data_IF_950850740796
#
_entry.id   IF_950850740796
#
_cell.length_a   1.000
_cell.length_b   1.000
_cell.length_c   1.000
_cell.angle_alpha   90.00
_cell.angle_beta   90.00
_cell.angle_gamma   90.00
#
_symmetry.space_group_name_H-M   'P 1'
#
loop_
_entity.id
_entity.type
_entity.pdbx_description
1 polymer ?
#
# COMPACT_ATOMS: atom_id res chain seq x y z
N UNK A 1 -11.73 13.99 -15.05
CA UNK A 1 -10.11 13.66 -15.00
C UNK A 1 -9.37 13.74 -13.65
N UNK A 2 -10.06 14.69 -12.93
CA UNK A 2 -9.58 15.45 -11.71
C UNK A 2 -10.05 14.17 -10.52
N UNK A 3 -11.37 13.18 -10.81
CA UNK A 3 -12.45 12.21 -10.35
C UNK A 3 -10.99 10.67 -10.36
N UNK A 4 -10.26 10.87 -11.39
CA UNK A 4 -9.28 9.70 -11.89
C UNK A 4 -8.24 9.85 -10.68
N UNK A 5 -7.30 10.88 -10.52
CA UNK A 5 -6.21 10.79 -9.49
C UNK A 5 -6.78 10.80 -8.17
N UNK A 6 -7.77 11.17 -7.47
CA UNK A 6 -8.69 10.70 -6.31
C UNK A 6 -8.25 8.85 -6.21
N UNK A 7 -8.61 8.50 -6.94
CA UNK A 7 -8.34 6.95 -6.90
C UNK A 7 -7.24 6.51 -6.51
N UNK A 8 -5.96 7.02 -6.67
CA UNK A 8 -4.77 6.71 -6.71
C UNK A 8 -3.81 7.16 -5.73
N UNK A 9 -5.18 8.07 -5.00
CA UNK A 9 -4.45 9.26 -3.49
C UNK A 9 -4.56 8.03 -2.32
N UNK A 10 -3.65 7.02 -2.25
CA UNK A 10 -3.73 6.62 -0.43
C UNK A 10 -3.37 7.67 0.58
N UNK A 11 -3.99 7.58 1.89
CA UNK A 11 -3.30 8.09 3.19
C UNK A 11 -2.02 7.99 3.72
N UNK A 12 -1.42 6.99 3.05
CA UNK A 12 0.24 7.07 3.58
C UNK A 12 0.88 7.53 2.44
N UNK A 13 0.86 8.16 1.51
CA UNK A 13 1.34 8.76 0.45
C UNK A 13 1.38 10.45 1.22
N UNK A 14 2.60 10.94 0.32
CA UNK A 14 3.23 12.53 0.86
C UNK A 14 2.82 13.00 -0.55
N UNK A 15 2.44 14.69 -0.12
CA UNK A 15 2.40 15.45 -0.57
C UNK A 15 3.84 15.89 -0.95
N UNK A 16 4.68 16.43 -2.23
CA UNK A 16 5.74 17.24 -2.08
C UNK A 16 5.52 18.87 -3.29
N UNK A 17 5.40 19.52 -2.82
CA UNK A 17 5.38 20.90 -3.75
C UNK A 17 6.55 21.02 -5.26
N UNK A 18 6.15 21.07 -6.01
CA UNK A 18 7.34 21.54 -6.85
C UNK A 18 7.88 22.86 -6.65
N UNK A 19 7.24 23.77 -6.43
CA UNK A 19 7.65 25.62 -6.03
C UNK A 19 7.85 25.73 -4.62
N UNK A 20 8.67 26.83 -3.98
CA UNK A 20 8.57 27.19 -2.92
C UNK A 20 7.60 27.54 -2.65
N UNK A 21 7.00 27.51 -1.52
CA UNK A 21 5.46 27.94 -0.38
C UNK A 21 5.26 29.21 -1.01
N UNK A 22 5.78 29.71 -0.98
CA UNK A 22 5.97 31.92 -0.93
C UNK A 22 5.74 32.02 -2.43
N UNK A 23 6.34 31.27 -3.53
CA UNK A 23 6.02 31.55 -4.90
C UNK A 23 4.83 30.71 -5.68
N UNK A 24 4.39 29.63 -5.06
CA UNK A 24 3.17 28.94 -5.46
C UNK A 24 1.86 30.02 -4.28
N UNK A 25 2.13 30.47 -3.42
CA UNK A 25 1.16 31.52 -2.83
C UNK A 25 0.67 32.71 -3.65
N UNK A 26 2.22 33.21 -4.18
CA UNK A 26 1.83 34.12 -4.96
C UNK A 26 1.22 34.33 -6.64
N UNK A 27 1.77 33.01 -6.94
CA UNK A 27 1.13 32.70 -8.00
C UNK A 27 -0.68 32.65 -8.09
N UNK A 28 -1.20 32.06 -7.26
CA UNK A 28 -2.63 31.91 -6.54
C UNK A 28 -3.61 32.84 -7.10
N UNK A 29 -4.73 32.68 -7.64
CA UNK A 29 -5.73 34.10 -7.16
C UNK A 29 -6.25 34.24 -6.13
N UNK A 30 -6.59 35.37 -5.70
CA UNK A 30 -7.32 36.13 -4.84
C UNK A 30 -8.31 35.16 -4.46
N UNK A 31 -9.14 34.87 -4.90
CA UNK A 31 -10.40 34.22 -4.41
C UNK A 31 -10.11 32.34 -4.14
N UNK A 32 -8.66 32.04 -3.84
CA UNK A 32 -8.04 30.83 -3.62
C UNK A 32 -9.17 30.56 -2.11
N UNK A 33 -9.14 29.21 -1.86
CA UNK A 33 -9.96 28.27 -1.09
C UNK A 33 -8.69 28.90 0.40
N UNK A 34 -9.08 29.00 1.80
CA UNK A 34 -8.14 29.13 2.97
C UNK A 34 -7.50 28.18 2.89
N UNK A 35 -8.45 26.88 2.64
CA UNK A 35 -7.88 25.48 3.07
C UNK A 35 -6.88 24.65 2.07
N UNK A 36 -6.52 25.39 0.65
CA UNK A 36 -5.78 25.62 0.16
C UNK A 36 -3.98 25.72 0.43
N UNK A 37 -4.41 26.99 0.92
CA UNK A 37 -3.17 28.19 1.29
C UNK A 37 -2.64 26.94 2.93
N UNK A 38 -3.64 26.74 3.75
CA UNK A 38 -3.91 25.67 4.73
C UNK A 38 -2.26 24.71 4.52
N UNK A 39 -2.93 23.73 3.03
CA UNK A 39 -2.52 22.51 2.88
C UNK A 39 -1.03 23.12 2.23
N UNK A 40 -0.66 24.36 1.58
CA UNK A 40 0.28 24.42 1.10
C UNK A 40 1.61 24.59 2.02
N UNK A 41 0.77 25.53 3.32
CA UNK A 41 2.13 26.04 4.41
C UNK A 41 1.94 25.14 5.23
N UNK A 42 1.19 24.07 5.03
CA UNK A 42 1.69 22.48 6.12
C UNK A 42 1.90 21.41 5.17
N UNK A 43 2.64 21.36 4.06
CA UNK A 43 3.12 20.18 3.41
C UNK A 43 4.16 20.48 4.04
N UNK A 44 4.51 19.10 4.31
CA UNK A 44 6.24 18.19 4.45
C UNK A 44 6.16 17.20 3.87
N UNK A 45 7.66 16.99 3.10
CA UNK A 45 7.82 15.60 2.40
C UNK A 45 8.11 14.56 2.74
N UNK A 46 8.32 14.59 4.90
CA UNK A 46 8.36 13.67 5.57
C UNK A 46 6.99 13.66 6.29
N UNK A 47 5.90 13.88 5.67
CA UNK A 47 4.80 13.75 6.35
C UNK A 47 3.85 13.39 5.80
N UNK A 48 2.87 11.51 6.35
CA UNK A 48 1.98 11.58 4.95
C UNK A 48 0.50 12.56 4.90
N UNK A 49 -0.05 12.33 3.83
CA UNK A 49 -1.61 13.20 3.66
C UNK A 49 -2.44 13.02 5.13
N UNK A 50 -2.64 12.13 5.84
CA UNK A 50 -3.33 11.78 6.77
C UNK A 50 -2.57 12.39 7.76
N UNK A 51 -1.50 12.64 7.92
CA UNK A 51 -0.53 13.58 9.10
C UNK A 51 -0.99 14.92 8.70
N UNK A 52 -0.95 15.58 7.47
CA UNK A 52 -1.39 16.39 6.85
C UNK A 52 -2.74 17.08 7.06
N UNK A 53 -3.43 16.17 7.06
CA UNK A 53 -4.53 16.58 7.06
C UNK A 53 -5.19 16.96 8.63
N UNK A 54 -4.53 16.32 9.76
CA UNK A 54 -4.58 16.35 10.80
C UNK A 54 -4.34 17.76 11.71
N UNK A 55 -2.53 17.93 10.87
CA UNK A 55 -2.23 19.59 11.18
C UNK A 55 -2.71 20.69 10.22
N UNK A 56 -3.26 20.84 9.27
CA UNK A 56 -3.88 21.35 8.80
C UNK A 56 -5.03 21.88 9.02
N UNK A 57 -5.77 20.96 9.94
CA UNK A 57 -7.41 20.75 10.37
C UNK A 57 -8.02 20.71 9.46
N UNK A 58 -8.19 20.13 8.74
CA UNK A 58 -9.13 19.43 7.51
C UNK A 58 -9.39 17.98 7.89
N UNK A 59 -10.29 17.70 6.67
CA UNK A 59 -11.20 15.95 6.31
C UNK A 59 -10.13 15.55 5.01
N UNK A 60 -9.76 14.81 5.70
CA UNK A 60 -9.23 13.42 4.95
C UNK A 60 -9.28 13.74 3.32
N UNK A 61 -10.88 13.42 3.06
CA UNK A 61 -11.12 13.65 1.62
C UNK A 61 -10.95 14.71 0.63
N UNK A 62 -10.90 15.96 1.78
CA UNK A 62 -10.81 17.47 1.33
C UNK A 62 -9.20 17.31 0.65
N UNK A 63 -8.19 17.27 1.57
CA UNK A 63 -7.01 17.12 1.71
C UNK A 63 -6.69 16.22 0.24
N UNK A 64 -7.27 14.96 -0.17
CA UNK A 64 -7.20 14.30 -1.58
C UNK A 64 -7.85 14.93 -2.60
N UNK A 65 -8.81 16.06 -2.66
CA UNK A 65 -9.07 16.85 -3.48
C UNK A 65 -8.30 17.61 -3.52
N UNK A 66 -7.85 19.05 -3.01
CA UNK A 66 -6.74 19.78 -3.22
C UNK A 66 -5.54 19.08 -3.71
N UNK A 67 -5.03 18.40 -3.44
CA UNK A 67 -3.82 17.32 -3.35
C UNK A 67 -3.64 16.85 -4.99
N UNK A 68 -5.13 16.09 -5.51
CA UNK A 68 -5.59 15.51 -7.19
C UNK A 68 -4.95 16.99 -7.32
N UNK A 69 -6.12 18.66 -7.15
CA UNK A 69 -5.88 20.03 -8.39
C UNK A 69 -3.97 20.68 -7.90
N UNK A 70 -3.63 20.19 -7.23
CA UNK A 70 -2.56 21.07 -6.63
C UNK A 70 -1.59 19.54 -8.51
N UNK A 71 -1.73 18.35 -8.08
CA UNK A 71 -1.15 17.89 -9.09
C UNK A 71 -1.49 17.81 -10.14
N UNK A 72 -2.81 18.04 -10.59
CA UNK A 72 -2.94 18.08 -12.44
C UNK A 72 -3.08 19.72 -12.73
N UNK A 73 -2.84 20.61 -11.95
CA UNK A 73 -1.98 21.89 -12.60
C UNK A 73 -0.13 21.87 -12.56
N UNK A 74 0.13 20.76 -12.48
CA UNK A 74 1.76 20.61 -11.97
C UNK A 74 2.31 21.01 -10.95
N UNK A 75 1.85 21.58 -9.81
CA UNK A 75 2.14 22.52 -8.59
C UNK A 75 2.85 21.81 -7.35
N UNK A 76 2.26 20.43 -7.61
CA UNK A 76 2.83 19.03 -6.74
C UNK A 76 2.88 18.15 -6.82
N UNK A 77 3.26 17.10 -6.37
CA UNK A 77 3.67 15.94 -6.62
C UNK A 77 2.89 14.83 -5.76
N UNK A 78 2.95 13.61 -6.27
CA UNK A 78 2.77 12.20 -4.73
C UNK A 78 4.07 11.77 -4.70
N UNK A 79 4.52 11.30 -3.41
CA UNK A 79 5.68 10.83 -3.30
C UNK A 79 5.06 9.55 -1.96
N UNK A 80 6.36 8.64 -1.22
CA UNK A 80 6.01 8.47 -0.43
C UNK A 80 6.40 9.51 0.65
N UNK A 81 6.45 9.61 1.83
CA UNK A 81 6.96 9.99 2.81
C UNK A 81 8.16 9.93 3.23
N UNK A 82 8.89 10.60 3.25
CA UNK A 82 10.75 10.39 3.54
C UNK A 82 10.74 10.06 4.52
N UNK A 83 11.28 8.67 4.71
CA UNK A 83 11.73 8.16 5.52
C UNK A 83 13.02 6.85 5.61
N UNK A 84 14.02 7.06 6.52
CA UNK A 84 15.64 6.85 6.68
C UNK A 84 15.05 4.74 5.84
N UNK A 85 14.69 4.35 5.74
CA UNK A 85 14.04 2.77 5.25
C UNK A 85 14.18 3.42 3.26
N UNK A 86 13.28 4.09 3.52
CA UNK A 86 13.32 4.41 1.70
C UNK A 86 14.50 3.91 0.76
N UNK A 87 14.11 3.36 0.57
CA UNK A 87 15.14 2.99 -0.82
C UNK A 87 15.07 3.62 -2.49
N UNK A 88 15.90 4.79 -2.52
CA UNK A 88 15.70 5.67 -3.76
C UNK A 88 16.93 4.88 -4.95
N UNK A 89 16.62 5.15 -6.13
CA UNK A 89 17.67 5.12 -6.83
C UNK A 89 17.74 6.14 -8.62
N UNK A 90 18.55 6.47 -9.07
CA UNK A 90 18.56 6.85 -10.37
C UNK A 90 17.67 6.97 -11.02
N UNK A 91 16.28 7.78 -11.52
CA UNK A 91 15.95 7.66 -12.64
C UNK A 91 16.37 7.36 -13.56
N UNK A 92 16.28 6.34 -14.83
CA UNK A 92 16.10 6.11 -15.98
C UNK A 92 16.59 7.24 -17.01
N UNK A 93 15.59 7.96 -16.80
CA UNK A 93 15.56 9.76 -17.87
C UNK A 93 16.63 10.66 -16.83
N UNK A 94 17.19 10.53 -15.83
CA UNK A 94 18.07 11.67 -15.19
C UNK A 94 18.83 11.90 -16.30
N UNK A 95 18.86 13.23 -16.64
CA UNK A 95 19.88 14.07 -17.82
C UNK A 95 21.51 13.96 -16.53
N UNK A 96 22.26 13.65 -16.39
CA UNK A 96 23.24 13.36 -15.71
C UNK A 96 24.82 14.20 -16.54
N UNK A 97 24.06 15.23 -17.41
CA UNK A 97 24.68 16.18 -17.92
C UNK A 97 25.90 16.88 -16.51
N UNK A 98 27.17 16.93 -17.03
CA UNK A 98 27.75 17.88 -16.19
C UNK A 98 27.17 19.19 -16.35
N UNK A 99 27.24 19.90 -17.49
CA UNK A 99 26.60 21.32 -17.48
C UNK A 99 24.58 21.51 -17.95
N UNK A 100 24.10 20.66 -17.22
CA UNK A 100 22.83 20.83 -16.98
C UNK A 100 22.61 21.77 -16.27
N UNK A 101 21.43 22.08 -16.77
CA UNK A 101 21.05 23.91 -16.04
C UNK A 101 20.53 23.40 -14.47
N UNK A 102 20.00 22.28 -14.57
CA UNK A 102 19.74 21.62 -13.16
C UNK A 102 21.03 21.65 -12.07
N UNK A 103 22.75 21.48 -12.92
CA UNK A 103 23.54 21.06 -12.22
C UNK A 103 24.20 22.75 -11.37
N UNK A 104 23.62 23.84 -12.68
CA UNK A 104 23.53 25.18 -11.91
C UNK A 104 22.79 25.24 -10.89
N UNK A 105 21.59 25.32 -10.65
CA UNK A 105 20.74 25.67 -9.99
C UNK A 105 21.06 24.43 -8.62
N UNK A 106 21.62 23.63 -8.38
CA UNK A 106 21.95 22.70 -7.94
C UNK A 106 23.39 23.23 -6.88
N UNK A 107 23.98 23.90 -7.61
CA UNK A 107 24.92 24.60 -6.91
C UNK A 107 24.85 25.84 -6.46
N UNK A 108 23.68 26.55 -7.04
CA UNK A 108 23.37 27.55 -6.15
C UNK A 108 22.61 27.38 -4.67
N UNK A 109 22.19 26.32 -4.99
CA UNK A 109 20.95 26.10 -3.78
C UNK A 109 21.98 24.78 -2.71
N UNK A 110 22.85 24.38 -2.78
CA UNK A 110 24.37 23.81 -2.30
C UNK A 110 25.39 23.79 -2.85
N UNK A 111 26.02 25.20 -2.31
CA UNK A 111 27.76 25.45 -2.66
C UNK A 111 28.32 24.49 -2.47
N UNK A 112 28.10 23.34 -0.80
CA UNK A 112 29.14 22.35 -0.64
C UNK A 112 29.02 21.34 -1.71
N UNK A 113 28.30 20.62 -2.15
CA UNK A 113 27.79 19.74 -3.36
C UNK A 113 27.85 19.88 -4.51
N UNK A 114 28.57 18.67 -5.03
CA UNK A 114 28.36 18.56 -6.77
C UNK A 114 26.89 17.59 -7.21
N UNK A 115 26.09 17.72 -7.92
CA UNK A 115 25.01 17.24 -8.61
C UNK A 115 25.46 15.86 -9.15
N UNK A 116 26.48 15.82 -9.77
CA UNK A 116 27.11 14.39 -10.61
C UNK A 116 27.70 13.17 -9.43
N UNK A 117 28.49 14.05 -8.26
CA UNK A 117 29.00 13.29 -6.80
C UNK A 117 27.59 12.70 -6.12
N UNK A 118 26.59 13.43 -6.18
CA UNK A 118 25.20 13.06 -5.26
C UNK A 118 24.77 12.11 -6.15
N UNK A 119 24.69 12.52 -7.33
CA UNK A 119 23.60 11.36 -8.30
C UNK A 119 24.20 10.21 -8.11
N UNK A 120 25.90 10.14 -8.52
CA UNK A 120 26.54 9.32 -8.92
C UNK A 120 26.64 8.08 -7.31
N UNK A 121 26.08 8.71 -6.03
CA UNK A 121 25.71 8.08 -4.72
C UNK A 121 24.37 6.99 -5.17
N UNK A 122 23.67 7.34 -6.18
CA UNK A 122 22.15 6.38 -6.30
C UNK A 122 22.24 5.87 -7.10
N UNK A 123 23.24 5.89 -7.82
CA UNK A 123 23.37 4.71 -9.23
C UNK A 123 22.85 3.31 -8.91
N UNK A 124 23.26 2.89 -7.74
CA UNK A 124 22.31 1.71 -7.19
C UNK A 124 21.48 2.47 -6.40
N UNK A 125 20.25 0.87 -5.81
CA UNK A 125 19.55 1.35 -4.84
C UNK A 125 19.95 1.26 -3.41
N UNK A 126 19.84 2.05 -3.17
CA UNK A 126 20.53 2.52 -1.87
C UNK A 126 19.03 3.47 -0.71
N UNK A 127 19.47 2.96 0.15
CA UNK A 127 18.52 3.34 1.91
C UNK A 127 19.38 4.57 1.96
N UNK A 128 18.26 5.79 2.44
CA UNK A 128 18.31 7.21 3.15
C UNK A 128 19.22 6.74 4.48
N UNK A 129 19.28 5.58 5.10
CA UNK A 129 19.84 5.13 6.85
C UNK A 129 21.47 5.07 6.36
N UNK A 130 21.68 5.06 4.74
CA UNK A 130 23.44 4.28 4.75
C UNK A 130 24.05 5.94 4.43
N UNK A 131 23.31 6.80 4.07
CA UNK A 131 23.83 7.95 3.86
C UNK A 131 23.85 8.89 5.24
N UNK A 132 23.30 8.38 6.39
CA UNK A 132 23.27 9.07 7.84
C UNK A 132 24.90 8.37 8.36
N UNK A 133 24.86 9.64 8.80
CA UNK A 133 26.43 9.33 9.63
C UNK A 133 25.98 9.72 11.21
N UNK A 134 25.95 8.58 11.80
CA UNK A 134 25.53 8.45 13.51
C UNK A 134 26.22 9.26 14.34
N UNK A 135 27.79 9.91 13.85
CA UNK A 135 28.15 10.71 14.19
C UNK A 135 28.23 12.14 13.52
N UNK A 136 27.48 12.48 12.94
CA UNK A 136 26.60 13.50 12.32
C UNK A 136 25.82 15.02 12.76
N UNK A 137 26.39 16.06 12.54
CA UNK A 137 25.33 16.99 13.03
C UNK A 137 23.95 16.65 12.42
N UNK A 138 22.87 16.84 13.11
CA UNK A 138 21.36 17.01 12.60
C UNK A 138 21.24 17.88 11.38
N UNK A 139 22.16 19.14 11.18
CA UNK A 139 22.30 20.27 10.24
C UNK A 139 22.43 19.12 8.92
N UNK A 140 23.18 18.10 8.61
CA UNK A 140 23.59 17.07 7.59
C UNK A 140 22.43 16.55 7.36
N UNK A 141 21.68 16.18 8.40
CA UNK A 141 20.76 15.14 7.53
C UNK A 141 19.70 16.53 6.98
N UNK A 142 19.20 17.48 7.91
CA UNK A 142 18.36 18.13 6.95
C UNK A 142 18.93 18.88 5.81
N UNK A 143 20.13 18.44 5.55
CA UNK A 143 20.49 19.12 3.92
C UNK A 143 20.24 18.07 3.41
N UNK A 144 20.53 16.76 3.71
CA UNK A 144 20.21 15.87 2.78
C UNK A 144 18.42 15.17 2.76
N UNK A 145 18.15 15.46 3.29
CA UNK A 145 16.01 15.54 3.07
C UNK A 145 15.98 16.35 2.33
N UNK A 146 17.03 17.87 2.15
CA UNK A 146 16.33 19.15 1.07
C UNK A 146 17.49 18.60 0.10
N UNK A 147 17.87 17.81 -0.54
CA UNK A 147 18.85 17.43 -1.53
C UNK A 147 18.03 16.51 -1.99
N UNK A 148 17.63 15.50 -1.71
CA UNK A 148 16.76 13.96 -1.62
C UNK A 148 15.30 14.90 -2.41
N UNK A 149 14.69 16.04 -1.67
CA UNK A 149 13.47 16.63 -2.10
C UNK A 149 13.78 17.53 -3.26
N UNK A 150 14.47 17.98 -3.38
CA UNK A 150 15.33 18.91 -4.79
C UNK A 150 15.38 17.74 -6.01
N UNK A 151 16.09 16.70 -5.53
CA UNK A 151 16.05 15.85 -6.38
C UNK A 151 14.70 14.80 -7.02
N UNK A 152 14.13 14.80 -6.49
CA UNK A 152 12.98 14.32 -6.29
C UNK A 152 11.52 15.47 -7.28
N UNK A 153 11.86 16.48 -7.07
CA UNK A 153 11.46 17.92 -7.71
C UNK A 153 11.64 17.81 -8.85
N UNK A 154 12.88 17.24 -9.54
CA UNK A 154 13.45 17.40 -10.60
C UNK A 154 13.36 15.54 -11.24
N UNK A 155 12.89 14.92 -10.73
CA UNK A 155 12.91 13.42 -11.23
C UNK A 155 14.33 12.90 -11.59
N UNK A 156 14.86 13.06 -10.81
CA UNK A 156 16.41 12.56 -10.75
C UNK A 156 16.65 11.12 -10.12
N UNK A 157 15.37 10.85 -8.78
CA UNK A 157 15.26 10.02 -8.46
C UNK A 157 14.11 9.11 -8.40
N UNK A 158 14.07 7.91 -8.18
CA UNK A 158 12.81 7.12 -8.53
C UNK A 158 13.46 6.62 -6.85
N UNK A 159 12.11 6.09 -6.26
CA UNK A 159 11.67 5.63 -5.08
C UNK A 159 11.66 3.98 -5.51
N UNK A 160 11.73 2.85 -4.95
CA UNK A 160 11.66 1.23 -5.04
C UNK A 160 11.04 1.48 -3.88
N UNK A 161 10.10 0.43 -4.23
CA UNK A 161 9.12 -0.86 -2.96
C UNK A 161 9.93 -1.77 -2.99
N UNK A 162 9.16 -2.70 -2.09
CA UNK A 162 9.38 -3.89 -1.51
C UNK A 162 8.21 -4.49 -1.67
N UNK A 163 7.86 -5.55 -2.70
CA UNK A 163 7.02 -6.49 -2.90
C UNK A 163 7.15 -7.99 -2.49
N UNK A 164 6.02 -8.71 -2.24
CA UNK A 164 6.05 -9.92 -2.32
C UNK A 164 5.14 -10.73 -3.27
N UNK A 165 5.42 -11.50 -3.84
CA UNK A 165 4.91 -12.72 -4.34
C UNK A 165 5.09 -14.39 -4.36
N UNK A 166 3.80 -14.95 -3.69
CA UNK A 166 3.82 -15.95 -3.90
C UNK A 166 4.24 -16.70 -4.81
N UNK A 167 4.98 -17.59 -4.82
CA UNK A 167 5.69 -18.31 -6.06
C UNK A 167 5.82 -20.21 -5.25
N UNK A 168 4.53 -20.81 -4.95
CA UNK A 168 4.91 -22.09 -5.59
C UNK A 168 5.57 -22.64 -6.61
N UNK A 169 6.31 -22.88 -5.92
CA UNK A 169 7.46 -23.85 -7.25
C UNK A 169 6.23 -24.58 -8.56
N UNK A 170 5.80 -24.92 -9.75
CA UNK A 170 5.32 -25.75 -9.72
C UNK A 170 6.02 -27.34 -9.52
N UNK A 171 5.88 -27.88 -8.64
CA UNK A 171 5.46 -28.94 -8.55
C UNK A 171 6.33 -29.37 -10.46
N UNK A 172 6.90 -30.64 -10.71
CA UNK A 172 8.02 -30.91 -12.22
C UNK A 172 5.93 -31.96 -12.84
N UNK A 173 5.42 -32.02 -12.33
CA UNK A 173 4.16 -32.95 -12.26
C UNK A 173 2.61 -32.23 -12.39
N UNK A 174 2.51 -30.86 -12.95
CA UNK A 174 1.56 -30.44 -14.13
C UNK A 174 2.22 -30.33 -15.44
N UNK A 175 1.84 -31.90 -15.83
CA UNK A 175 2.21 -32.10 -17.59
C UNK A 175 1.47 -30.83 -18.23
N UNK A 176 1.67 -30.13 -19.04
CA UNK A 176 0.51 -29.13 -19.76
C UNK A 176 -0.63 -30.14 -20.61
N UNK A 177 -1.44 -29.82 -19.51
CA UNK A 177 -3.39 -30.32 -20.64
C UNK A 177 -3.05 -29.98 -22.14
N UNK A 178 -2.85 -30.33 -22.89
CA UNK A 178 -3.08 -29.98 -24.37
C UNK A 178 -4.43 -29.25 -24.37
N UNK A 179 -4.46 -28.37 -24.79
CA UNK A 179 -5.99 -27.22 -25.25
C UNK A 179 -6.17 -28.53 -26.09
N UNK A 180 -6.67 -29.56 -26.03
CA UNK A 180 -7.59 -29.73 -27.20
C UNK A 180 -9.12 -29.07 -27.36
N UNK A 181 -9.42 -28.08 -28.31
CA UNK A 181 -10.69 -27.72 -29.05
C UNK A 181 -11.94 -27.48 -28.88
N UNK A 182 -12.39 -26.40 -29.02
CA UNK A 182 -13.43 -26.38 -28.94
C UNK A 182 -14.49 -26.97 -29.58
N UNK A 183 -15.68 -27.43 -28.95
CA UNK A 183 -16.74 -27.70 -29.80
C UNK A 183 -18.03 -27.27 -28.90
N UNK A 184 -19.13 -26.67 -29.25
CA UNK A 184 -20.31 -25.74 -28.09
C UNK A 184 -21.34 -26.84 -27.84
N UNK A 185 -21.43 -27.04 -26.68
CA UNK A 185 -22.34 -28.12 -25.91
C UNK A 185 -23.98 -26.96 -25.96
N UNK A 186 -24.74 -27.38 -26.90
CA UNK A 186 -26.21 -27.26 -27.27
C UNK A 186 -26.75 -27.94 -26.06
N UNK A 187 -28.20 -27.10 -25.29
CA UNK A 187 -28.85 -27.15 -24.38
C UNK A 187 -29.41 -29.07 -24.10
N UNK A 188 -29.76 -29.64 -23.00
CA UNK A 188 -31.10 -29.35 -22.53
C UNK A 188 -31.13 -30.03 -21.15
N UNK A 189 -31.83 -28.84 -20.65
CA UNK A 189 -32.70 -29.80 -19.48
C UNK A 189 -32.46 -29.88 -17.69
N UNK A 190 -33.19 -29.37 -16.86
CA UNK A 190 -33.69 -29.75 -15.31
C UNK A 190 -32.61 -29.32 -14.81
N UNK A 191 -32.97 -28.47 -13.48
CA UNK A 191 -34.44 -27.88 -13.61
C UNK A 191 -33.94 -27.64 -12.35
N UNK A 192 -34.20 -25.95 -11.65
CA UNK A 192 -35.06 -25.11 -10.66
C UNK A 192 -34.83 -24.14 -10.74
N UNK A 193 -35.69 -23.06 -10.88
CA UNK A 193 -35.46 -21.51 -11.24
C UNK A 193 -35.88 -20.63 -9.53
N UNK A 194 -35.08 -19.98 -9.92
CA UNK A 194 -35.10 -18.73 -8.97
C UNK A 194 -37.21 -18.35 -9.16
N UNK A 195 -37.57 -17.57 -8.24
CA UNK A 195 -38.51 -16.24 -8.23
C UNK A 195 -38.58 -16.07 -7.07
N UNK A 196 -38.48 -14.54 -7.53
CA UNK A 196 -38.91 -13.14 -6.19
C UNK A 196 -40.14 -12.97 -6.05
N UNK A 197 -40.33 -11.82 -6.21
CA UNK A 197 -41.42 -11.42 -4.36
C UNK A 197 -42.81 -11.53 -4.95
N UNK A 198 -43.80 -11.90 -4.23
CA UNK A 198 -45.07 -10.76 -3.91
C UNK A 198 -45.97 -10.77 -2.87
N UNK A 199 -46.66 -9.59 -2.96
CA UNK A 199 -47.06 -8.80 -1.50
C UNK A 199 -48.74 -9.39 -1.49
N UNK A 200 -49.21 -9.16 -0.42
CA UNK A 200 -50.57 -9.07 0.71
C UNK A 200 -51.67 -9.91 -0.44
N UNK A 201 -52.07 -10.72 0.75
CA UNK A 201 -53.65 -10.67 0.92
C UNK A 201 -54.00 -11.30 2.33
N UNK A 202 -55.05 -10.77 2.88
CA UNK A 202 -55.97 -10.55 3.73
C UNK A 202 -56.47 -12.33 4.29
N UNK A 203 -56.62 -12.20 5.46
CA UNK A 203 -57.92 -13.20 5.86
C UNK A 203 -57.96 -13.95 7.31
N UNK A 204 -57.80 -12.97 8.76
CA UNK A 204 -58.51 -13.67 9.58
C UNK A 204 -59.80 -14.21 9.71
N UNK A 205 -60.45 -14.85 10.65
CA UNK A 205 -60.14 -15.63 12.13
C UNK A 205 -60.60 -16.74 12.56
N UNK A 206 -60.47 -17.45 13.40
CA UNK A 206 -60.96 -18.14 14.60
C UNK A 206 -59.61 -18.68 15.93
N UNK A 207 -60.22 -18.29 17.13
CA UNK A 207 -60.54 -18.70 18.50
C UNK A 207 -59.63 -20.51 18.71
N UNK A 208 -59.10 -21.04 19.61
CA UNK A 208 -58.93 -20.16 21.02
C UNK A 208 -57.93 -21.20 21.78
N UNK A 209 -57.77 -20.79 23.44
CA UNK A 209 -57.32 -21.61 24.35
C UNK A 209 -56.19 -23.01 23.57
N UNK A 210 -54.97 -22.45 24.75
CA UNK A 210 -54.65 -23.05 25.92
C UNK A 210 -53.58 -23.71 26.12
N UNK A 211 -52.45 -23.36 27.20
CA UNK A 211 -51.81 -23.74 28.68
C UNK A 211 -50.35 -24.79 27.73
N UNK A 212 -49.19 -24.78 27.84
CA UNK A 212 -48.21 -24.90 29.16
C UNK A 212 -46.80 -24.97 29.00
N UNK A 213 -46.50 -24.34 30.00
CA UNK A 213 -44.69 -23.82 30.47
C UNK A 213 -43.98 -25.84 30.17
N UNK A 214 -42.73 -25.17 29.26
CA UNK A 214 -41.32 -26.11 29.65
C UNK A 214 -40.37 -25.48 29.07
N UNK A 215 -39.64 -24.58 29.54
CA UNK A 215 -38.14 -24.25 29.27
C UNK A 215 -37.29 -25.86 30.05
N UNK A 216 -36.44 -26.11 29.00
CA UNK A 216 -35.47 -26.74 29.88
C UNK A 216 -33.59 -25.43 30.23
N UNK A 217 -33.60 -25.19 30.76
CA UNK A 217 -32.67 -25.02 31.66
C UNK A 217 -31.64 -25.66 31.72
N UNK A 218 -30.36 -25.29 30.45
CA UNK A 218 -29.35 -25.85 30.82
C UNK A 218 -27.99 -24.93 31.24
N UNK A 219 -27.55 -24.77 32.60
CA UNK A 219 -26.47 -24.59 33.29
C UNK A 219 -25.17 -24.02 32.30
N UNK A 220 -24.93 -22.67 33.18
CA UNK A 220 -24.27 -21.11 32.62
C UNK A 220 -23.07 -22.14 33.46
N UNK A 221 -22.15 -23.06 33.03
CA UNK A 221 -20.98 -23.48 33.84
C UNK A 221 -20.01 -22.46 33.33
N UNK A 222 -19.39 -21.39 34.10
CA UNK A 222 -18.46 -20.56 34.06
C UNK A 222 -17.64 -21.22 33.93
N UNK A 223 -16.82 -21.14 32.61
CA UNK A 223 -15.19 -22.02 33.06
C UNK A 223 -14.32 -20.90 33.19
N UNK A 224 -13.87 -19.73 33.63
CA UNK A 224 -12.47 -18.68 33.83
C UNK A 224 -11.53 -19.54 32.78
N UNK A 225 -11.69 -18.67 31.55
CA UNK A 225 -10.69 -19.09 30.59
C UNK A 225 -9.29 -17.98 30.67
N UNK A 226 -8.71 -18.85 30.92
CA UNK A 226 -6.93 -17.97 30.93
C UNK A 226 -6.85 -18.65 29.44
N UNK A 227 -5.61 -17.36 28.89
CA UNK A 227 -5.73 -16.81 27.63
C UNK A 227 -4.61 -18.13 26.90
N UNK A 228 -4.89 -19.40 27.33
CA UNK A 228 -4.24 -20.44 26.06
C UNK A 228 -4.34 -20.60 24.91
N UNK A 229 -4.21 -20.04 24.37
CA UNK A 229 -2.83 -20.47 22.84
C UNK A 229 -3.79 -20.76 21.85
N UNK A 230 -4.91 -21.29 21.34
CA UNK A 230 -5.54 -21.88 20.01
C UNK A 230 -6.90 -22.20 20.35
N UNK A 231 -7.64 -20.96 19.82
CA UNK A 231 -9.14 -21.17 19.53
C UNK A 231 -9.47 -21.73 18.15
N UNK A 232 -10.07 -22.77 18.67
CA UNK A 232 -10.56 -23.96 17.40
C UNK A 232 -11.11 -22.82 15.80
N UNK A 233 -11.85 -21.60 16.07
CA UNK A 233 -12.51 -20.22 15.30
C UNK A 233 -11.25 -20.20 14.35
N UNK A 234 -10.26 -19.94 15.40
CA UNK A 234 -8.72 -18.97 14.26
C UNK A 234 -8.09 -20.27 13.57
N UNK A 235 -7.57 -21.41 13.97
CA UNK A 235 -8.00 -22.67 12.79
C UNK A 235 -8.26 -22.68 11.50
N UNK A 236 -10.00 -22.87 12.12
CA UNK A 236 -10.88 -22.92 10.87
C UNK A 236 -10.72 -21.77 9.87
N UNK A 237 -10.54 -20.35 10.46
CA UNK A 237 -10.34 -19.35 9.46
C UNK A 237 -9.29 -19.16 8.95
N UNK A 238 -7.81 -19.77 9.43
CA UNK A 238 -6.71 -20.06 8.16
C UNK A 238 -6.96 -20.54 7.46
N UNK A 239 -7.18 -22.27 7.75
CA UNK A 239 -7.64 -22.90 7.01
C UNK A 239 -8.45 -22.43 5.64
N UNK A 240 -9.87 -21.75 6.14
CA UNK A 240 -11.05 -21.23 4.59
C UNK A 240 -9.55 -19.92 3.66
N UNK A 241 -9.24 -19.64 4.34
CA UNK A 241 -8.20 -18.18 3.59
C UNK A 241 -7.15 -19.44 2.82
N UNK A 242 -6.57 -20.45 3.47
CA UNK A 242 -5.78 -21.16 2.63
C UNK A 242 -6.61 -22.05 1.90
N UNK A 243 -7.56 -22.08 1.94
CA UNK A 243 -8.48 -23.34 0.82
C UNK A 243 -8.68 -22.26 -0.24
N UNK A 244 -8.92 -20.92 -0.23
CA UNK A 244 -8.55 -20.44 -1.61
C UNK A 244 -7.31 -20.44 -2.20
N UNK A 245 -6.25 -21.34 -1.87
CA UNK A 245 -5.02 -21.27 -2.85
C UNK A 245 -5.06 -22.94 -3.41
N UNK A 246 -4.20 -23.31 -4.46
CA UNK A 246 -4.00 -24.49 -4.66
C UNK A 246 -3.69 -25.43 -3.97
N UNK A 247 -4.15 -26.76 -3.93
CA UNK A 247 -3.44 -27.87 -3.15
C UNK A 247 -1.99 -28.19 -2.98
N UNK A 248 -1.63 -27.57 -4.36
CA UNK A 248 0.34 -27.78 -4.70
C UNK A 248 0.43 -26.20 -3.45
N UNK A 249 -0.31 -25.28 -3.50
CA UNK A 249 0.56 -23.63 -2.59
C UNK A 249 0.68 -24.41 -1.59
N UNK A 250 -0.93 -24.52 -0.99
CA UNK A 250 -1.04 -25.20 0.33
C UNK A 250 -0.15 -26.02 0.77
N UNK A 251 0.53 -26.96 0.47
CA UNK A 251 1.08 -27.81 0.80
C UNK A 251 2.64 -27.27 0.89
N UNK A 252 3.13 -26.56 0.12
CA UNK A 252 4.32 -25.68 0.16
C UNK A 252 4.82 -24.68 0.89
N UNK A 253 3.50 -23.90 1.25
CA UNK A 253 3.34 -23.20 2.82
C UNK A 253 3.52 -24.10 3.74
N UNK A 254 2.65 -25.14 3.62
CA UNK A 254 3.08 -26.12 5.28
C UNK A 254 3.74 -26.73 5.18
N UNK A 255 4.93 -27.25 4.50
CA UNK A 255 6.15 -27.56 4.41
C UNK A 255 7.30 -26.78 4.93
N UNK A 256 6.73 -25.58 4.82
CA UNK A 256 7.87 -24.31 5.48
C UNK A 256 8.28 -24.75 7.63
N UNK A 257 9.07 -24.49 7.80
CA UNK A 257 9.70 -25.22 9.19
C UNK A 257 8.31 -24.03 10.26
N UNK A 258 8.28 -22.51 9.33
CA UNK A 258 7.62 -21.90 10.10
C UNK A 258 6.37 -21.71 10.31
N UNK A 259 5.83 -22.32 9.07
CA UNK A 259 4.28 -22.96 9.34
C UNK A 259 3.38 -23.47 10.48
N UNK A 260 4.79 -24.44 11.04
CA UNK A 260 4.72 -24.94 12.72
C UNK A 260 3.85 -23.95 13.44
N UNK A 261 4.87 -22.80 13.48
CA UNK A 261 3.92 -21.71 14.04
C UNK A 261 2.56 -21.31 13.46
N UNK A 262 1.62 -21.33 14.30
CA UNK A 262 0.20 -21.17 13.72
C UNK A 262 -0.38 -19.66 14.02
N UNK A 263 0.84 -18.52 14.80
CA UNK A 263 0.83 -17.32 14.45
C UNK A 263 1.42 -16.50 12.99
N UNK A 264 2.46 -17.52 12.74
CA UNK A 264 3.03 -16.79 11.90
C UNK A 264 2.32 -17.03 10.36
N UNK A 265 1.98 -18.51 10.36
CA UNK A 265 0.61 -18.89 9.71
C UNK A 265 -0.45 -18.52 9.69
N UNK A 266 -0.98 -17.60 10.47
CA UNK A 266 -2.31 -17.20 11.00
C UNK A 266 -2.01 -15.83 10.34
N UNK A 267 -0.56 -14.78 10.03
CA UNK A 267 -0.06 -14.06 9.63
C UNK A 267 0.10 -14.18 8.21
N UNK A 268 0.40 -14.74 7.76
CA UNK A 268 1.05 -15.30 6.39
C UNK A 268 -0.36 -15.65 5.87
N UNK A 269 -1.42 -15.86 6.35
CA UNK A 269 -3.05 -16.42 5.55
C UNK A 269 -3.52 -15.45 5.22
N UNK A 270 -3.57 -14.09 6.46
CA UNK A 270 -4.54 -12.96 6.11
C UNK A 270 -3.59 -12.04 4.84
N UNK A 271 -2.11 -12.53 4.47
CA UNK A 271 -1.25 -11.75 3.85
C UNK A 271 -1.50 -12.10 2.39
N UNK A 272 -2.12 -13.45 2.18
CA UNK A 272 -2.22 -14.07 0.89
C UNK A 272 -2.75 -13.31 -0.35
N UNK A 273 -3.91 -12.53 -0.08
CA UNK A 273 -3.87 -11.85 -1.28
C UNK A 273 -3.28 -10.37 -2.02
N UNK A 274 -2.31 -10.23 -0.85
CA UNK A 274 -1.27 -8.71 -0.58
C UNK A 274 -0.51 -9.61 -1.24
N UNK A 275 0.33 -11.02 -1.60
CA UNK A 275 1.23 -11.33 -2.30
C UNK A 275 1.25 -12.15 -3.50
N UNK A 276 0.57 -10.66 -4.26
CA UNK A 276 0.37 -11.06 -5.57
C UNK A 276 1.21 -10.14 -6.65
N UNK A 277 1.97 -9.52 -6.02
CA UNK A 277 2.77 -8.71 -6.52
C UNK A 277 2.68 -7.30 -6.63
N UNK A 278 1.26 -6.47 -6.30
CA UNK A 278 0.73 -5.72 -6.83
C UNK A 278 0.30 -4.82 -5.59
N UNK A 279 1.00 -5.14 -4.18
CA UNK A 279 0.75 -4.32 -3.36
C UNK A 279 1.94 -4.45 -2.51
N UNK A 280 2.84 -2.76 -2.34
CA UNK A 280 3.63 -3.29 -2.02
C UNK A 280 4.00 -3.23 -0.17
N UNK A 281 5.20 -3.08 0.08
CA UNK A 281 4.97 -3.57 1.67
C UNK A 281 4.45 -2.25 2.78
N UNK A 282 4.69 -1.20 2.01
CA UNK A 282 3.89 0.30 3.01
C UNK A 282 2.44 -0.29 3.08
N UNK A 283 1.92 -0.72 1.87
CA UNK A 283 0.49 -0.61 1.61
C UNK A 283 0.07 -1.83 2.63
N UNK A 284 0.45 -2.87 2.80
CA UNK A 284 0.02 -4.11 3.38
C UNK A 284 0.44 -3.35 4.85
N UNK A 285 1.68 -2.82 5.17
CA UNK A 285 1.78 -2.16 6.60
C UNK A 285 0.53 -1.33 7.17
N UNK A 286 -0.15 -0.61 6.15
CA UNK A 286 -0.96 0.79 6.67
C UNK A 286 -2.30 -0.46 6.68
N UNK A 287 -2.40 -1.26 5.94
CA UNK A 287 -3.89 -1.76 5.81
C UNK A 287 -4.05 -2.57 6.86
N UNK A 288 -2.89 -3.54 7.60
CA UNK A 288 -3.18 -4.47 8.45
C UNK A 288 -2.85 -4.10 10.01
N UNK A 289 -2.42 -3.05 9.69
CA UNK A 289 -1.73 -2.26 10.88
C UNK A 289 -0.47 -3.09 11.50
N UNK A 290 0.54 -3.58 10.68
CA UNK A 290 1.65 -4.35 10.74
C UNK A 290 2.53 -3.96 10.65
N UNK A 291 4.03 -4.09 11.99
CA UNK A 291 5.19 -3.16 11.70
C UNK A 291 6.24 -3.70 10.81
N UNK A 292 6.85 -3.47 10.24
CA UNK A 292 7.72 -3.40 9.37
C UNK A 292 8.95 -4.54 9.35
N UNK A 293 9.36 -4.33 10.63
CA UNK A 293 10.04 -5.59 11.01
C UNK A 293 9.44 -6.78 11.13
N UNK A 294 8.40 -6.97 11.73
CA UNK A 294 7.50 -7.76 11.33
C UNK A 294 6.78 -9.25 10.43
N UNK A 295 6.64 -7.64 9.47
CA UNK A 295 6.51 -8.35 7.92
C UNK A 295 7.84 -8.92 7.18
N UNK A 296 9.00 -8.37 7.58
CA UNK A 296 10.29 -8.34 6.90
C UNK A 296 10.88 -9.85 7.42
N UNK A 297 10.79 -10.08 8.77
CA UNK A 297 10.42 -11.50 8.98
C UNK A 297 9.69 -12.37 9.06
N UNK A 298 8.83 -11.92 8.53
CA UNK A 298 8.04 -12.93 7.86
C UNK A 298 8.19 -13.18 6.66
N UNK A 299 8.42 -12.53 6.02
CA UNK A 299 8.96 -13.04 4.51
C UNK A 299 10.41 -13.41 4.45
N UNK A 300 11.23 -13.71 5.44
CA UNK A 300 12.23 -14.31 5.89
C UNK A 300 12.07 -15.96 5.87
N UNK A 301 11.25 -15.79 7.53
CA UNK A 301 10.87 -16.82 7.42
C UNK A 301 10.08 -17.99 6.44
N UNK A 302 8.85 -17.09 5.14
CA UNK A 302 8.57 -17.80 4.23
C UNK A 302 9.59 -17.61 2.50
N UNK A 303 10.43 -17.74 3.10
CA UNK A 303 11.26 -17.36 1.83
C UNK A 303 11.48 -18.06 0.46
N UNK A 304 11.46 -19.50 1.61
CA UNK A 304 11.42 -20.63 0.10
C UNK A 304 10.19 -20.81 -0.71
N UNK A 305 9.23 -20.11 -0.07
CA UNK A 305 7.50 -20.19 -1.20
C UNK A 305 7.23 -18.75 -1.49
N UNK A 306 7.81 -17.59 -1.12
CA UNK A 306 7.66 -15.72 -1.68
C UNK A 306 9.26 -15.49 -1.94
N UNK A 307 9.17 -15.00 -3.70
CA UNK A 307 10.18 -14.40 -3.88
C UNK A 307 9.77 -12.98 -3.48
N UNK A 308 10.97 -11.85 -3.24
CA UNK A 308 10.52 -10.45 -2.80
C UNK A 308 11.69 -9.60 -4.07
N UNK A 309 10.76 -9.18 -4.73
CA UNK A 309 11.31 -7.95 -5.41
C UNK A 309 11.15 -6.98 -4.98
N UNK A 310 12.03 -5.93 -5.86
CA UNK A 310 11.66 -4.52 -5.67
C UNK A 310 12.00 -3.53 -6.85
N UNK A 311 10.59 -2.89 -6.97
CA UNK A 311 10.41 -2.06 -8.42
C UNK A 311 10.00 -0.63 -8.42
N UNK A 312 10.40 0.65 -8.36
CA UNK A 312 9.20 1.22 -8.67
C UNK A 312 7.31 1.08 -8.11
N UNK A 313 6.74 1.58 -7.50
CA UNK A 313 5.11 1.99 -7.78
C UNK A 313 4.94 2.08 -8.90
N UNK A 314 3.72 1.30 -10.05
CA UNK A 314 3.46 1.90 -10.98
C UNK A 314 2.60 2.95 -11.30
N UNK A 315 1.77 3.52 -10.14
CA UNK A 315 0.73 4.18 -9.48
C UNK A 315 1.74 5.58 -9.62
N UNK A 316 3.05 5.36 -8.93
CA UNK A 316 3.64 6.53 -9.20
C UNK A 316 4.12 7.28 -10.20
N UNK A 317 4.84 6.41 -10.75
CA UNK A 317 5.28 6.01 -12.27
C UNK A 317 4.24 6.89 -13.21
N UNK A 318 3.02 6.75 -12.89
CA UNK A 318 2.24 7.42 -13.85
C UNK A 318 2.01 8.83 -13.18
N UNK A 319 1.92 9.26 -11.84
CA UNK A 319 1.92 10.27 -11.95
C UNK A 319 2.89 11.11 -12.39
N UNK A 320 4.20 10.46 -12.37
CA UNK A 320 5.48 11.40 -12.74
C UNK A 320 5.39 11.28 -14.31
N UNK A 321 5.12 10.79 -15.19
CA UNK A 321 4.62 10.44 -16.48
C UNK A 321 3.74 11.36 -17.24
N UNK A 322 2.44 11.62 -16.41
CA UNK A 322 1.32 12.99 -16.56
C UNK A 322 2.10 14.32 -16.69
N UNK A 323 3.37 14.83 -15.99
CA UNK A 323 3.76 15.84 -16.19
C UNK A 323 4.49 16.43 -17.01
N UNK A 324 4.60 17.20 -17.94
CA UNK A 324 5.11 17.38 -19.05
C UNK A 324 6.81 18.01 -18.63
#
# INVERSE_FOLDING_TARGET
>A
MESGCQAFLSPYHALLLLSDEKSLLAELPLDCSPALVRVIKTTSAVKNLQQLAQDADLALLQVFQLAAHLVYWGKAIIIYPLCENNVYMLSPNASVCLYSALAEQFSHQFPSHDLPSVLAKFSLPISLSEFRNPLAPPVQETQLIQMVVWMLQHRLLVQLHTYACLMASPSEDEQPRPREDEVPFTARVGGRSLSTPNALSFGSPTSSDDMTLTSPSMDNSSAELLPSGDSPLNKRMTENLLASLSEHERAAILSVPAAQNPEDLRMFARLLHYFRGRHHLEEIMYNENTRRSQLLMLFDKFRSVLVVTTHEDPVIAVFQALLP
#
